data_IF_686120797791
#
_entry.id   IF_686120797791
#
_cell.length_a   1.000
_cell.length_b   1.000
_cell.length_c   1.000
_cell.angle_alpha   90.00
_cell.angle_beta   90.00
_cell.angle_gamma   90.00
#
_symmetry.space_group_name_H-M   'P 1'
#
loop_
_entity.id
_entity.type
_entity.pdbx_description
1 polymer ?
#
# COMPACT_ATOMS: atom_id res chain seq x y z
N UNK A 1 -11.65 -15.47 -9.04
CA UNK A 1 -10.80 -15.25 -8.18
C UNK A 1 -10.14 -13.95 -8.24
N UNK A 2 -9.31 -13.10 -7.44
CA UNK A 2 -8.40 -12.04 -7.49
C UNK A 2 -7.09 -12.66 -8.45
N UNK A 3 -6.35 -11.85 -9.14
CA UNK A 3 -5.43 -12.38 -10.12
C UNK A 3 -4.40 -12.41 -8.53
N UNK A 4 -3.22 -13.03 -8.88
CA UNK A 4 -1.98 -12.84 -7.83
C UNK A 4 -1.35 -11.53 -7.91
N UNK A 5 -1.64 -10.86 -9.09
CA UNK A 5 -1.02 -9.24 -8.80
C UNK A 5 -2.06 -8.56 -8.01
N UNK A 6 -3.30 -8.61 -7.79
CA UNK A 6 -4.23 -8.42 -7.06
C UNK A 6 -4.00 -8.74 -5.27
N UNK A 7 -3.93 -9.95 -5.35
CA UNK A 7 -3.62 -10.07 -3.76
C UNK A 7 -2.27 -9.58 -3.34
N UNK A 8 -1.41 -9.97 -3.98
CA UNK A 8 0.20 -8.80 -3.84
C UNK A 8 -0.05 -7.05 -3.79
N UNK A 9 -0.55 -6.67 -4.24
CA UNK A 9 -1.03 -5.04 -3.94
C UNK A 9 -1.32 -4.82 -2.77
N UNK A 10 -2.45 -5.45 -2.79
CA UNK A 10 -3.01 -5.54 -0.97
C UNK A 10 -2.78 -6.05 -0.17
N UNK A 11 -2.06 -7.30 -0.35
CA UNK A 11 -0.47 -7.79 0.64
C UNK A 11 -0.09 -6.37 1.16
N UNK A 12 1.08 -5.64 0.28
CA UNK A 12 1.96 -4.85 0.60
C UNK A 12 1.68 -3.57 0.72
N UNK A 13 0.32 -3.15 0.77
CA UNK A 13 -0.14 -1.82 1.09
C UNK A 13 -0.16 -2.28 2.69
N UNK A 14 -1.28 -3.66 2.78
CA UNK A 14 -1.46 -4.02 4.43
C UNK A 14 -0.44 -3.65 5.22
N UNK A 15 0.68 -4.51 4.77
CA UNK A 15 2.01 -4.47 5.64
C UNK A 15 2.67 -3.19 5.84
N UNK A 16 2.66 -2.18 4.37
CA UNK A 16 3.27 -0.82 4.69
C UNK A 16 2.51 0.15 6.14
N UNK A 17 1.09 0.04 5.72
CA UNK A 17 0.17 0.53 6.48
C UNK A 17 0.58 -0.07 8.17
N UNK A 18 0.42 -1.10 8.89
CA UNK A 18 0.61 -2.04 9.67
C UNK A 18 1.96 -1.27 10.71
N UNK A 19 3.14 -1.30 9.62
CA UNK A 19 4.25 -0.79 9.95
C UNK A 19 4.82 0.67 10.51
N UNK A 20 3.56 1.29 9.54
CA UNK A 20 3.92 2.84 9.69
C UNK A 20 3.10 2.68 11.24
N UNK A 21 1.57 2.07 11.20
CA UNK A 21 1.22 2.04 12.43
C UNK A 21 1.87 1.58 13.54
N UNK A 22 2.61 0.59 13.86
CA UNK A 22 3.71 0.29 14.88
C UNK A 22 4.77 1.06 15.19
N UNK A 23 4.99 1.78 13.90
CA UNK A 23 6.32 2.67 14.46
C UNK A 23 6.05 3.81 15.45
N UNK A 24 4.80 4.32 14.48
CA UNK A 24 4.08 5.88 15.63
C UNK A 24 3.82 5.14 16.95
N UNK A 25 3.00 3.91 16.99
CA UNK A 25 2.69 3.54 18.38
C UNK A 25 3.77 3.12 19.82
N UNK A 26 5.01 2.85 18.89
CA UNK A 26 6.24 2.62 19.72
C UNK A 26 7.25 3.46 20.21
N UNK A 27 6.88 4.94 19.21
CA UNK A 27 7.29 5.92 19.05
C UNK A 27 8.59 5.82 18.88
N UNK A 28 8.73 5.10 17.46
CA UNK A 28 9.70 5.25 16.87
C UNK A 28 10.80 6.38 16.22
N UNK A 29 12.53 6.57 16.51
CA UNK A 29 12.86 7.23 15.49
C UNK A 29 12.28 8.05 14.07
N UNK A 30 12.23 9.11 13.99
CA UNK A 30 11.50 9.84 12.52
C UNK A 30 11.62 9.12 11.85
N UNK A 31 13.22 9.08 11.38
CA UNK A 31 13.58 8.72 9.61
C UNK A 31 13.01 7.78 9.22
N UNK A 32 12.54 6.38 10.74
CA UNK A 32 12.12 5.36 10.45
C UNK A 32 10.06 5.49 10.50
N UNK A 33 9.49 6.36 11.02
CA UNK A 33 8.53 6.75 10.54
C UNK A 33 8.36 6.95 8.96
N UNK A 34 9.35 8.16 8.81
CA UNK A 34 9.20 8.90 7.27
C UNK A 34 9.87 7.91 6.09
N UNK A 35 10.35 6.48 6.74
CA UNK A 35 10.28 5.25 5.68
C UNK A 35 8.93 4.64 5.57
N UNK A 36 8.31 4.59 6.31
CA UNK A 36 7.22 3.94 6.28
C UNK A 36 6.07 4.77 5.71
N UNK A 37 6.36 5.94 5.83
CA UNK A 37 5.39 6.99 5.68
C UNK A 37 5.49 6.57 3.79
N UNK A 38 6.77 6.96 3.71
CA UNK A 38 7.35 7.33 1.96
C UNK A 38 6.51 5.57 1.51
N UNK A 39 6.61 4.78 2.47
CA UNK A 39 5.97 3.36 1.91
C UNK A 39 5.06 2.90 1.44
N UNK A 40 4.09 3.38 2.33
CA UNK A 40 2.69 3.74 2.27
C UNK A 40 2.19 4.63 1.09
N UNK A 41 2.96 5.77 1.12
CA UNK A 41 2.05 6.60 -0.20
C UNK A 41 3.03 5.99 -1.54
N UNK A 42 3.68 5.51 -1.51
CA UNK A 42 4.09 4.66 -2.72
C UNK A 42 2.94 3.05 -3.14
N UNK A 43 2.92 2.44 -2.12
CA UNK A 43 1.52 1.65 -2.48
C UNK A 43 0.20 2.31 -2.65
N UNK A 44 -0.06 2.86 -1.76
CA UNK A 44 -1.35 3.86 -2.11
C UNK A 44 -0.99 4.45 -3.95
N UNK A 45 0.01 4.62 -4.48
CA UNK A 45 0.12 4.70 -5.99
C UNK A 45 -0.48 3.56 -6.81
N UNK A 46 0.63 2.48 -6.07
CA UNK A 46 0.21 1.09 -6.56
C UNK A 46 -1.60 0.45 -7.02
N UNK A 47 -2.11 1.20 -5.49
CA UNK A 47 -3.34 0.73 -5.22
C UNK A 47 -4.63 1.59 -6.07
N UNK A 48 -4.17 2.66 -6.59
CA UNK A 48 -5.24 3.69 -7.02
C UNK A 48 -4.48 3.03 -8.94
N UNK A 49 -3.57 2.75 -9.20
CA UNK A 49 -3.13 2.37 -10.95
C UNK A 49 -3.98 0.79 -11.02
N UNK A 50 -4.20 0.09 -9.83
CA UNK A 50 -4.66 -1.19 -10.29
C UNK A 50 -6.08 -1.06 -9.92
N UNK A 51 -6.74 -0.26 -9.25
CA UNK A 51 -7.87 0.02 -9.45
C UNK A 51 -8.69 0.74 -10.69
N UNK A 52 -7.32 1.75 -11.43
CA UNK A 52 -8.05 2.18 -12.44
C UNK A 52 -8.01 1.51 -13.84
N UNK A 53 -7.22 0.21 -13.86
CA UNK A 53 -6.64 -0.96 -14.43
C UNK A 53 -8.11 -1.93 -14.33
N UNK A 54 -8.97 -1.73 -13.61
CA UNK A 54 -9.88 -3.05 -13.20
C UNK A 54 -10.99 -2.28 -14.02
N UNK A 55 -11.00 -0.84 -13.30
CA UNK A 55 -12.12 0.02 -14.25
C UNK A 55 -12.56 0.18 -15.56
N UNK A 56 -11.07 0.52 -16.06
CA UNK A 56 -11.03 0.31 -17.49
C UNK A 56 -11.00 -0.98 -18.58
N UNK A 57 -11.25 -1.89 -17.96
CA UNK A 57 -11.47 -3.28 -18.28
C UNK A 57 -13.05 -3.66 -17.94
N UNK A 58 -14.22 -2.74 -17.32
CA UNK A 58 -15.47 -2.48 -17.02
C UNK A 58 -15.84 -1.49 -18.55
N UNK A 59 -15.45 -1.02 -18.85
CA UNK A 59 -15.50 -0.14 -20.31
C UNK A 59 -15.12 -0.64 -21.46
N UNK A 60 -14.92 -1.96 -21.61
CA UNK A 60 -14.10 -2.35 -22.84
C UNK A 60 -15.42 -3.98 -22.90
#
# INVERSE_FOLDING_TARGET
MPSDETRRVLKLFGVAVTSLEDAIDRRAPMDEIMKWDQEVAERTREMLALVERLRSRRIA
#
